data_IF_574326635054
#
_entry.id   IF_574326635054
#
_cell.length_a   1.000
_cell.length_b   1.000
_cell.length_c   1.000
_cell.angle_alpha   90.00
_cell.angle_beta   90.00
_cell.angle_gamma   90.00
#
_symmetry.space_group_name_H-M   'P 1'
#
loop_
_entity.id
_entity.type
_entity.pdbx_description
1 polymer ?
#
# COMPACT_ATOMS: atom_id res chain seq x y z
N UNK A 1 -19.25 -16.21 17.02
CA UNK A 1 -18.84 -16.65 15.55
C UNK A 1 -17.46 -17.17 16.11
N UNK A 2 -17.19 -18.29 14.90
CA UNK A 2 -16.10 -18.94 15.05
C UNK A 2 -14.67 -18.44 15.58
N UNK A 3 -14.05 -19.46 16.00
CA UNK A 3 -12.64 -18.76 16.77
C UNK A 3 -11.68 -18.30 15.80
N UNK A 4 -11.34 -19.01 15.15
CA UNK A 4 -10.78 -19.02 13.26
C UNK A 4 -10.95 -17.65 12.77
N UNK A 5 -12.13 -17.55 12.71
CA UNK A 5 -13.03 -15.88 12.21
C UNK A 5 -12.58 -14.94 12.96
N UNK A 6 -12.60 -15.40 14.47
CA UNK A 6 -12.07 -13.54 14.89
C UNK A 6 -10.90 -13.56 14.70
N UNK A 7 -9.73 -14.83 14.51
CA UNK A 7 -8.38 -14.93 14.27
C UNK A 7 -8.43 -14.08 13.22
N UNK A 8 -8.54 -14.34 12.15
CA UNK A 8 -8.36 -13.63 11.10
C UNK A 8 -9.20 -12.58 10.60
N UNK A 9 -9.91 -12.10 11.02
CA UNK A 9 -10.42 -10.57 11.74
C UNK A 9 -9.32 -9.49 12.31
N UNK A 10 -8.95 -10.44 13.18
CA UNK A 10 -8.13 -9.76 14.25
C UNK A 10 -6.63 -9.28 13.36
N UNK A 11 -5.98 -10.49 12.50
CA UNK A 11 -4.98 -9.99 11.87
C UNK A 11 -5.14 -9.04 10.62
N UNK A 12 -6.40 -9.30 9.70
CA UNK A 12 -7.01 -8.53 8.83
C UNK A 12 -7.22 -7.01 9.52
N UNK A 13 -8.06 -7.18 10.77
CA UNK A 13 -8.09 -5.24 11.05
C UNK A 13 -6.58 -4.59 11.61
N UNK A 14 -5.49 -5.34 11.81
CA UNK A 14 -4.63 -5.13 12.59
C UNK A 14 -3.69 -4.61 11.24
N UNK A 15 -3.79 -4.93 10.38
CA UNK A 15 -2.80 -5.08 8.65
C UNK A 15 -4.16 -3.82 8.03
N UNK A 16 -3.38 -2.87 7.40
CA UNK A 16 -4.21 -2.15 6.55
C UNK A 16 -4.76 -2.74 5.25
N UNK A 17 -4.68 -4.33 5.14
CA UNK A 17 -5.62 -4.59 4.25
C UNK A 17 -7.00 -4.86 4.02
N UNK A 18 -7.91 -4.65 5.71
CA UNK A 18 -8.76 -4.47 5.91
C UNK A 18 -9.42 -3.25 4.96
N UNK A 19 -8.32 -2.08 4.98
CA UNK A 19 -8.71 -0.63 4.20
C UNK A 19 -8.34 -0.90 3.37
N UNK A 20 -7.65 -1.80 2.53
CA UNK A 20 -7.86 -2.44 0.64
C UNK A 20 -9.41 -3.38 0.52
N UNK A 21 -9.21 -3.64 1.31
CA UNK A 21 -10.74 -4.90 0.67
C UNK A 21 -11.35 -3.97 0.10
N UNK A 22 -12.25 -3.04 0.00
CA UNK A 22 -13.23 -2.23 -0.62
C UNK A 22 -12.77 -1.77 -2.00
N UNK A 23 -11.48 -1.38 -2.28
CA UNK A 23 -10.78 -1.07 -3.20
C UNK A 23 -10.83 -2.66 -4.31
N UNK A 24 -10.17 -3.76 -3.57
CA UNK A 24 -9.91 -4.61 -4.30
C UNK A 24 -11.64 -5.66 -4.77
N UNK A 25 -12.82 -5.42 -3.96
CA UNK A 25 -13.99 -5.83 -4.59
C UNK A 25 -14.42 -4.66 -5.45
N UNK A 26 -14.28 -3.64 -5.28
CA UNK A 26 -15.04 -2.62 -6.48
C UNK A 26 -14.03 -3.01 -7.84
N UNK A 27 -12.73 -3.08 -7.83
CA UNK A 27 -12.04 -3.27 -9.07
C UNK A 27 -12.38 -4.68 -9.55
N UNK A 28 -12.44 -5.63 -8.57
CA UNK A 28 -13.06 -6.68 -9.15
C UNK A 28 -14.55 -6.93 -10.08
N UNK A 29 -15.44 -6.30 -9.15
CA UNK A 29 -16.36 -6.05 -10.28
C UNK A 29 -16.50 -4.73 -11.51
N UNK A 30 -15.54 -3.59 -11.32
CA UNK A 30 -15.84 -3.25 -12.64
C UNK A 30 -14.47 -3.34 -13.60
N UNK A 31 -13.97 -4.74 -13.46
CA UNK A 31 -12.91 -5.43 -13.97
C UNK A 31 -11.81 -4.46 -14.70
N UNK A 32 -11.45 -3.48 -13.72
CA UNK A 32 -10.47 -2.86 -13.98
C UNK A 32 -9.22 -3.53 -14.00
N UNK A 33 -8.51 -4.47 -14.69
CA UNK A 33 -7.28 -5.60 -14.47
C UNK A 33 -6.34 -4.94 -14.19
N UNK A 34 -5.84 -3.56 -14.33
CA UNK A 34 -4.83 -2.69 -14.06
C UNK A 34 -4.64 -2.16 -12.91
N UNK A 35 -5.57 -1.80 -12.27
CA UNK A 35 -5.85 -0.82 -11.24
C UNK A 35 -6.20 -2.11 -9.41
N UNK A 36 -6.55 -3.07 -10.33
CA UNK A 36 -6.46 -4.81 -9.42
C UNK A 36 -5.17 -5.21 -8.99
N UNK A 37 -4.12 -5.43 -10.28
CA UNK A 37 -2.88 -6.22 -9.72
C UNK A 37 -2.12 -5.22 -8.82
N UNK A 38 -2.38 -4.00 -9.04
CA UNK A 38 -1.88 -2.84 -8.10
C UNK A 38 -2.55 -3.13 -6.33
N UNK A 39 -3.58 -2.60 -6.30
CA UNK A 39 -3.95 -2.77 -4.94
C UNK A 39 -3.60 -4.50 -4.50
N UNK A 40 -3.82 -5.73 -5.30
CA UNK A 40 -3.43 -7.26 -4.90
C UNK A 40 -2.30 -7.28 -4.30
N UNK A 41 -1.41 -6.76 -4.71
CA UNK A 41 -0.03 -6.45 -4.90
C UNK A 41 0.01 -5.91 -3.09
N UNK A 42 -0.21 -4.80 -3.43
CA UNK A 42 0.12 -4.07 -2.19
C UNK A 42 -0.50 -4.66 -0.53
N UNK A 43 -1.77 -5.14 -1.24
CA UNK A 43 -2.20 -6.30 -0.07
C UNK A 43 -1.37 -7.25 0.60
N UNK A 44 -1.12 -7.98 -0.92
CA UNK A 44 -0.36 -8.88 -0.47
C UNK A 44 1.09 -8.47 0.49
N UNK A 45 2.13 -7.59 -0.03
CA UNK A 45 2.85 -6.95 0.42
C UNK A 45 2.63 -6.30 2.17
N UNK A 46 1.73 -6.03 2.30
CA UNK A 46 1.05 -5.07 3.48
C UNK A 46 0.72 -6.56 4.68
N UNK A 47 -0.07 -7.46 3.97
CA UNK A 47 -0.68 -9.23 4.95
C UNK A 47 1.28 -9.50 5.22
N UNK A 48 1.87 -9.60 4.36
CA UNK A 48 3.30 -10.01 4.85
C UNK A 48 4.00 -9.28 5.55
N UNK A 49 3.96 -8.11 5.88
CA UNK A 49 4.02 -7.12 6.86
C UNK A 49 3.66 -7.57 8.22
N UNK A 50 2.80 -7.62 8.20
CA UNK A 50 1.95 -7.54 9.65
C UNK A 50 1.94 -9.23 10.25
N UNK A 51 2.25 -10.36 9.13
CA UNK A 51 2.61 -11.70 9.23
C UNK A 51 3.70 -11.88 9.98
N UNK A 52 5.08 -11.45 9.76
CA UNK A 52 6.02 -11.06 9.82
C UNK A 52 6.68 -10.50 10.82
N UNK A 53 5.62 -9.62 11.04
CA UNK A 53 5.84 -8.66 12.36
C UNK A 53 6.28 -8.97 13.83
N UNK A 54 5.69 -9.87 14.01
CA UNK A 54 5.43 -10.60 15.58
C UNK A 54 7.02 -11.45 15.28
N UNK A 55 6.60 -12.18 14.34
CA UNK A 55 7.98 -13.34 14.69
C UNK A 55 9.23 -12.39 14.25
N UNK A 56 9.36 -11.19 13.60
CA UNK A 56 10.86 -10.94 13.39
C UNK A 56 11.06 -10.47 14.97
N UNK A 57 10.02 -9.57 15.73
CA UNK A 57 10.25 -9.30 17.01
C UNK A 57 10.61 -10.04 18.27
N UNK A 58 10.44 -11.28 17.49
CA UNK A 58 10.67 -12.53 18.84
C UNK A 58 11.95 -13.00 18.33
N UNK A 59 12.44 -12.58 17.10
CA UNK A 59 14.17 -13.24 16.64
C UNK A 59 14.88 -12.43 17.08
N UNK A 60 14.99 -10.98 17.32
CA UNK A 60 15.44 -9.55 17.28
C UNK A 60 15.54 -9.01 18.26
N UNK A 61 16.55 -9.61 19.87
CA UNK A 61 16.53 -8.77 20.78
C UNK A 61 17.39 -7.38 20.78
N UNK A 62 17.95 -7.63 19.72
CA UNK A 62 18.79 -6.04 19.64
C UNK A 62 17.81 -4.85 18.94
N UNK A 63 16.92 -5.86 18.04
CA UNK A 63 16.04 -4.77 17.44
C UNK A 63 16.43 -4.14 15.98
N UNK A 64 17.11 -4.48 15.20
CA UNK A 64 18.14 -4.32 14.19
C UNK A 64 17.86 -4.79 12.99
N UNK A 65 17.62 -5.77 13.12
CA UNK A 65 17.43 -7.14 11.96
C UNK A 65 16.14 -7.24 11.37
N UNK A 66 14.97 -6.56 11.76
CA UNK A 66 13.59 -6.48 11.75
C UNK A 66 13.66 -5.10 10.51
N UNK A 67 14.22 -3.92 10.81
CA UNK A 67 14.59 -2.56 9.74
C UNK A 67 14.99 -2.88 8.38
N UNK A 68 15.96 -3.49 8.41
CA UNK A 68 16.79 -4.39 7.35
C UNK A 68 15.85 -5.40 6.50
N UNK A 69 15.36 -6.06 7.15
CA UNK A 69 13.83 -6.84 6.85
C UNK A 69 12.73 -6.29 5.78
N UNK A 70 12.06 -5.28 6.93
CA UNK A 70 11.21 -4.40 6.21
C UNK A 70 11.89 -3.27 5.00
N UNK A 71 13.17 -3.25 4.79
CA UNK A 71 13.67 -2.29 4.16
C UNK A 71 13.77 -2.98 2.54
N UNK A 72 14.31 -3.86 2.89
CA UNK A 72 13.94 -4.90 1.54
C UNK A 72 12.53 -5.41 0.91
N UNK A 73 11.75 -5.92 2.03
CA UNK A 73 10.38 -5.83 1.58
C UNK A 73 10.23 -4.73 0.93
N UNK A 74 9.97 -3.28 1.57
CA UNK A 74 9.53 -2.10 0.54
C UNK A 74 10.04 -1.85 -0.92
N UNK A 75 12.17 -1.90 -1.17
CA UNK A 75 12.15 -2.26 -2.19
C UNK A 75 11.86 -3.54 -3.35
N UNK A 76 11.67 -4.67 -2.86
CA UNK A 76 11.07 -5.55 -3.49
C UNK A 76 9.66 -5.50 -4.06
N UNK A 77 8.57 -4.93 -3.15
CA UNK A 77 7.44 -4.09 -3.39
C UNK A 77 7.80 -2.80 -4.88
N UNK A 78 8.58 -2.56 -4.79
CA UNK A 78 9.23 -1.13 -5.74
C UNK A 78 9.52 -1.44 -6.97
N UNK A 79 10.63 -2.55 -7.02
CA UNK A 79 11.03 -3.18 -7.82
C UNK A 79 9.72 -3.90 -8.95
N UNK A 80 9.04 -4.75 -7.91
CA UNK A 80 7.44 -5.12 -8.73
C UNK A 80 6.74 -4.51 -9.40
N UNK A 81 6.47 -3.38 -8.71
CA UNK A 81 5.27 -2.50 -9.15
C UNK A 81 6.01 -1.83 -10.80
N UNK A 82 6.79 -1.14 -10.33
CA UNK A 82 8.27 -0.31 -11.60
C UNK A 82 7.79 -1.32 -12.84
N UNK A 83 8.48 -2.93 -12.47
CA UNK A 83 8.52 -3.81 -13.64
C UNK A 83 7.05 -3.82 -14.36
N UNK A 84 5.88 -4.05 -13.30
CA UNK A 84 4.84 -4.19 -14.11
C UNK A 84 4.36 -2.91 -14.69
N UNK A 85 4.66 -1.68 -14.51
CA UNK A 85 4.62 -0.61 -15.12
C UNK A 85 5.04 -0.14 -16.49
N UNK A 86 6.64 -0.55 -16.16
CA UNK A 86 7.21 -0.76 -18.07
C UNK A 86 6.50 -1.73 -19.01
N UNK A 87 6.10 -3.26 -18.31
CA UNK A 87 5.41 -4.00 -19.35
C UNK A 87 3.74 -3.70 -19.42
N UNK A 88 3.33 -2.21 -18.82
CA UNK A 88 1.77 -1.75 -19.26
C UNK A 88 0.95 -2.75 -18.58
N UNK A 89 1.25 -3.43 -17.32
CA UNK A 89 0.56 -4.14 -16.21
C UNK A 89 -0.72 -3.59 -15.30
N UNK A 90 -0.02 -2.46 -15.09
CA UNK A 90 -0.51 -1.33 -14.34
C UNK A 90 -0.44 0.06 -14.52
N UNK A 91 -1.32 1.25 -14.07
CA UNK A 91 -1.29 2.22 -14.65
C UNK A 91 0.01 3.19 -14.39
N UNK A 92 0.92 3.64 -15.69
CA UNK A 92 2.19 4.23 -15.18
C UNK A 92 1.95 5.46 -14.11
N UNK A 93 0.90 6.09 -14.36
CA UNK A 93 0.83 7.40 -13.30
C UNK A 93 0.67 6.96 -11.95
N UNK A 94 0.17 5.93 -11.34
CA UNK A 94 -0.08 5.16 -10.38
C UNK A 94 0.79 4.65 -9.63
N UNK A 95 1.44 4.00 -10.99
CA UNK A 95 3.36 3.21 -10.60
C UNK A 95 4.11 4.50 -9.99
N UNK A 96 4.34 6.02 -10.91
CA UNK A 96 5.29 6.97 -10.12
C UNK A 96 4.87 7.66 -8.97
N UNK A 97 3.32 7.42 -8.96
CA UNK A 97 3.07 8.46 -7.56
C UNK A 97 3.12 6.76 -6.60
N UNK A 98 2.72 6.05 -6.79
CA UNK A 98 3.53 5.09 -5.63
C UNK A 98 4.72 4.80 -5.10
N UNK A 99 5.51 4.73 -5.86
CA UNK A 99 6.78 5.30 -5.71
C UNK A 99 7.18 6.10 -4.79
N UNK A 100 6.91 7.17 -5.69
CA UNK A 100 7.03 8.97 -4.87
C UNK A 100 7.33 8.62 -3.18
N UNK A 101 5.85 7.56 -2.83
CA UNK A 101 4.88 7.72 -1.62
C UNK A 101 5.67 6.95 -0.97
N UNK A 102 6.31 5.23 -1.46
CA UNK A 102 6.41 4.50 -0.67
C UNK A 102 7.88 4.46 -0.44
N UNK A 103 8.73 5.40 -1.04
CA UNK A 103 10.39 5.56 -1.05
C UNK A 103 10.81 6.05 0.15
N UNK A 104 10.54 6.71 0.80
CA UNK A 104 9.90 7.17 2.29
C UNK A 104 9.61 6.22 2.90
N UNK A 105 9.57 5.06 3.15
CA UNK A 105 9.46 3.58 3.94
C UNK A 105 11.19 3.05 4.18
N UNK A 106 11.62 2.63 3.12
CA UNK A 106 12.97 2.46 3.16
C UNK A 106 13.90 3.23 3.57
N UNK A 107 13.47 4.34 2.89
CA UNK A 107 14.34 5.35 3.56
C UNK A 107 14.41 5.62 5.33
N UNK A 108 13.11 5.51 5.96
CA UNK A 108 12.95 5.65 7.36
C UNK A 108 13.82 4.37 8.58
N UNK A 109 13.65 3.24 7.39
CA UNK A 109 13.89 2.32 8.09
C UNK A 109 15.48 1.77 7.63
N UNK A 110 15.97 2.60 6.92
CA UNK A 110 17.24 2.48 6.98
C UNK A 110 18.06 3.15 8.09
N UNK A 111 17.37 5.15 7.53
CA UNK A 111 17.82 5.58 8.81
C UNK A 111 17.95 5.35 9.97
N UNK A 112 16.73 4.38 10.70
CA UNK A 112 16.66 4.02 11.69
C UNK A 112 17.71 2.84 12.56
N UNK A 113 18.13 1.96 11.54
CA UNK A 113 18.85 0.86 11.59
C UNK A 113 20.27 1.43 11.25
N UNK A 114 20.49 2.39 10.97
CA UNK A 114 22.24 3.44 10.97
C UNK A 114 21.52 4.72 12.56
N UNK A 115 20.66 5.13 12.73
CA UNK A 115 20.53 5.64 14.04
C UNK A 115 21.50 4.77 15.01
N UNK A 116 20.25 3.29 15.38
CA UNK A 116 20.29 2.34 16.12
C UNK A 116 21.87 1.87 16.36
N UNK A 117 22.39 2.15 15.30
CA UNK A 117 23.74 1.15 14.90
C UNK A 117 25.46 2.45 15.77
N UNK A 118 25.02 3.61 15.76
CA UNK A 118 25.86 4.86 15.82
C UNK A 118 25.21 5.88 16.99
N UNK A 119 24.38 5.97 17.13
CA UNK A 119 24.24 7.33 18.34
C UNK A 119 22.56 6.93 19.14
N UNK A 120 21.71 5.99 19.01
CA UNK A 120 20.85 5.75 19.64
C UNK A 120 19.76 7.00 20.24
N UNK A 121 19.63 7.74 19.18
CA UNK A 121 19.05 9.08 19.19
C UNK A 121 17.08 8.67 19.66
N UNK A 122 16.76 9.23 20.65
CA UNK A 122 14.86 9.36 21.17
C UNK A 122 14.40 10.01 19.81
N UNK A 123 15.20 10.75 19.12
CA UNK A 123 14.10 11.78 18.32
C UNK A 123 13.89 10.93 16.69
N UNK A 124 14.94 9.48 16.39
CA UNK A 124 14.50 9.16 15.72
C UNK A 124 13.55 7.79 15.57
N UNK A 125 13.06 8.21 16.95
CA UNK A 125 12.22 6.95 17.27
C UNK A 125 10.73 7.72 16.79
N UNK A 126 10.50 8.82 17.42
CA UNK A 126 9.22 9.64 17.40
C UNK A 126 8.87 10.27 15.48
N UNK A 127 10.41 10.64 15.05
CA UNK A 127 9.72 10.59 13.89
C UNK A 127 9.53 9.33 12.70
N UNK A 128 10.03 7.73 12.73
CA UNK A 128 9.70 6.60 12.67
C UNK A 128 8.32 6.57 12.75
N UNK A 129 7.91 6.61 14.45
CA UNK A 129 6.60 6.31 14.53
C UNK A 129 5.62 7.09 13.51
N UNK A 130 5.97 8.56 13.56
CA UNK A 130 4.99 9.18 13.04
C UNK A 130 4.48 9.24 11.77
N UNK A 131 6.11 8.92 10.80
CA UNK A 131 5.76 9.37 9.26
C UNK A 131 5.51 7.65 8.57
N UNK A 132 5.69 6.66 9.49
CA UNK A 132 5.41 5.41 8.78
C UNK A 132 3.70 5.09 8.57
N UNK A 133 3.19 5.21 9.54
CA UNK A 133 1.63 5.56 9.50
C UNK A 133 1.69 6.62 8.27
N UNK A 134 1.85 7.71 7.95
CA UNK A 134 1.62 8.54 7.12
C UNK A 134 2.01 8.04 5.54
N UNK A 135 2.89 6.95 5.58
CA UNK A 135 3.48 6.29 4.20
C UNK A 135 1.89 5.82 4.01
N UNK A 136 1.84 4.86 5.00
CA UNK A 136 1.00 3.28 4.77
C UNK A 136 -0.23 4.06 4.31
N UNK A 137 -1.00 5.29 4.66
CA UNK A 137 -1.76 5.65 4.54
C UNK A 137 -2.09 6.42 3.08
N UNK A 138 -1.02 7.31 2.64
CA UNK A 138 -0.62 7.55 1.57
C UNK A 138 -0.98 7.12 0.21
N UNK A 139 -0.13 5.05 0.72
CA UNK A 139 -0.27 4.12 -0.24
C UNK A 139 -1.36 3.54 -0.44
N UNK A 140 -2.15 3.75 0.77
CA UNK A 140 -3.55 3.51 0.89
C UNK A 140 -4.28 4.27 -0.25
N UNK A 141 -4.42 5.47 0.04
CA UNK A 141 -4.95 6.79 -1.12
C UNK A 141 -4.52 6.15 -2.34
N UNK A 142 -3.56 6.61 -3.10
CA UNK A 142 -2.97 5.79 -4.19
C UNK A 142 -3.52 4.69 -4.47
N UNK A 143 -3.86 3.43 -3.79
CA UNK A 143 -4.79 2.38 -4.53
C UNK A 143 -6.51 2.72 -4.32
N UNK A 144 -6.78 4.03 -4.11
CA UNK A 144 -8.10 4.08 -4.69
C UNK A 144 -8.02 5.40 -5.49
N UNK A 145 -6.93 5.59 -5.29
CA UNK A 145 -7.35 6.98 -6.94
C UNK A 145 -7.63 6.48 -7.90
N UNK A 146 -7.65 4.99 -8.68
CA UNK A 146 -8.12 5.12 -9.59
C UNK A 146 -9.79 4.65 -9.98
N UNK A 147 -10.74 4.52 -8.87
CA UNK A 147 -11.69 4.85 -8.45
C UNK A 147 -12.70 5.79 -8.09
N UNK A 148 -11.79 6.67 -8.44
CA UNK A 148 -12.50 8.39 -8.18
C UNK A 148 -12.03 9.11 -9.77
N UNK A 149 -11.28 8.52 -10.25
CA UNK A 149 -11.11 8.69 -11.63
C UNK A 149 -12.53 7.60 -12.04
N UNK A 150 -12.63 6.99 -12.39
CA UNK A 150 -14.03 5.84 -12.72
C UNK A 150 -14.87 6.66 -12.57
N UNK A 151 -15.08 7.24 -11.32
CA UNK A 151 -16.32 7.68 -11.23
C UNK A 151 -16.83 9.20 -11.66
N UNK A 152 -15.61 9.86 -11.61
CA UNK A 152 -15.78 10.89 -12.37
C UNK A 152 -16.07 11.05 -14.12
N UNK A 153 -15.09 10.16 -14.67
CA UNK A 153 -15.55 10.03 -15.81
C UNK A 153 -16.69 9.54 -16.12
N UNK A 154 -17.72 8.55 -15.49
CA UNK A 154 -18.64 7.73 -15.31
C UNK A 154 -19.96 8.79 -15.39
N UNK A 155 -19.60 9.74 -14.63
CA UNK A 155 -20.49 11.34 -14.01
C UNK A 155 -20.54 12.23 -15.82
N UNK A 156 -19.25 12.21 -16.00
CA UNK A 156 -18.97 13.07 -17.24
C UNK A 156 -19.83 12.76 -18.26
N UNK A 157 -19.74 11.53 -18.83
CA UNK A 157 -20.11 10.22 -19.85
C UNK A 157 -21.94 10.60 -19.54
N UNK A 158 -21.98 10.42 -18.36
CA UNK A 158 -23.47 10.44 -18.42
C UNK A 158 -24.15 11.87 -18.52
N UNK A 159 -23.74 12.85 -17.63
CA UNK A 159 -24.23 14.45 -18.38
C UNK A 159 -24.14 14.17 -19.43
N UNK A 160 -23.05 14.23 -20.68
CA UNK A 160 -23.09 14.38 -21.90
C UNK A 160 -24.00 13.94 -22.59
N UNK A 161 -24.62 12.74 -22.46
CA UNK A 161 -25.90 11.77 -22.95
C UNK A 161 -26.84 12.42 -22.72
N UNK A 162 -27.04 13.03 -21.55
CA UNK A 162 -28.16 13.62 -20.88
C UNK A 162 -28.75 14.88 -21.75
N UNK A 163 -27.22 15.81 -22.14
CA UNK A 163 -27.40 17.25 -22.50
C UNK A 163 -27.19 16.84 -24.65
N UNK A 164 -27.10 16.17 -24.95
CA UNK A 164 -27.25 15.59 -26.37
C UNK A 164 -28.53 15.77 -26.73
N UNK A 165 -28.77 16.81 -28.04
CA UNK A 165 -30.34 16.92 -28.48
C UNK A 165 -30.66 16.14 -29.25
N UNK A 166 -31.75 15.65 -29.17
CA UNK A 166 -32.80 14.81 -29.82
C UNK A 166 -32.01 14.61 -31.20
N UNK A 167 -31.90 13.47 -31.50
CA UNK A 167 -31.32 13.03 -33.19
C UNK A 167 -32.44 13.27 -33.78
N UNK A 168 -32.07 14.25 -35.30
CA UNK A 168 -33.31 14.55 -36.09
C UNK A 168 -33.47 13.11 -36.91
#
# INVERSE_FOLDING_TARGET
MPEWFLYIVSILSKSWVLMLSPAIFIFFVFKDRLAFRFVLLTAAFFLFGNLTASSLRAFDDIYIYRYLVWAITDIIWMALIAYWGIKDKVYLWQCVIGQLVVIGAPILQLFRLVDRHLWDLAYSTVIYQTLMPFINIATVVVCYLPLIILFTKQGSVRSKIENSPPSK
#
